data_IF_249755605502
#
_entry.id   IF_249755605502
#
_cell.length_a   1.000
_cell.length_b   1.000
_cell.length_c   1.000
_cell.angle_alpha   90.00
_cell.angle_beta   90.00
_cell.angle_gamma   90.00
#
_symmetry.space_group_name_H-M   'P 1'
#
loop_
_entity.id
_entity.type
_entity.pdbx_description
1 polymer ?
2 polymer ?
3 polymer ?
4 non-polymer ?
5 non-polymer ?
6 non-polymer ?
7 non-polymer ?
8 water ?
#
loop_
_entity_poly.entity_id
_entity_poly.type
_entity_poly.pdbx_seq_one_letter_code
_entity_poly.pdbx_strand_id
1 'polydeoxyribonucleotide' '(DG)(DG)(DG)(DG)(DT)(DG)(DT)(DG)(DG)(DT)(DA)(DG)(DC)' ?
2 'polydeoxyribonucleotide' '(DC)(DA)(DT)(DC)(DG)(DC)(DT)(DA)(DC)(DC)(DA)(DC)(DA)(DC)(DC)(DC)(DC)' ?
#
# COMPACT_ATOMS: atom_id res chain seq x y z
N UNK C 3 -15.11 24.02 4.04
CA UNK C 3 -13.70 24.22 3.70
C UNK C 3 -12.85 24.48 4.96
N UNK C 4 -11.82 23.66 5.11
CA UNK C 4 -10.93 23.68 6.26
C UNK C 4 -9.53 23.93 5.73
N UNK C 5 -8.98 25.10 6.04
CA UNK C 5 -7.63 25.47 5.62
C UNK C 5 -6.61 24.91 6.61
N UNK C 6 -5.33 24.90 6.22
CA UNK C 6 -4.36 24.19 7.04
C UNK C 6 -4.06 24.90 8.35
N UNK C 7 -4.39 26.19 8.47
CA UNK C 7 -4.22 26.86 9.75
C UNK C 7 -5.43 26.72 10.66
N UNK C 8 -6.45 25.99 10.24
CA UNK C 8 -7.61 25.71 11.08
C UNK C 8 -7.31 24.50 11.97
N UNK C 9 -7.71 24.54 13.25
CA UNK C 9 -7.46 23.37 14.12
C UNK C 9 -8.02 22.06 13.59
N UNK C 10 -9.07 22.08 12.75
CA UNK C 10 -9.68 20.84 12.26
C UNK C 10 -9.01 20.30 10.99
N UNK C 11 -7.91 20.90 10.53
CA UNK C 11 -7.38 20.54 9.23
C UNK C 11 -6.94 19.08 9.20
N UNK C 12 -6.17 18.66 10.20
CA UNK C 12 -5.67 17.29 10.23
C UNK C 12 -6.81 16.29 10.20
N UNK C 13 -7.84 16.53 11.01
CA UNK C 13 -8.99 15.63 11.07
C UNK C 13 -9.69 15.55 9.72
N UNK C 14 -9.92 16.71 9.09
CA UNK C 14 -10.61 16.74 7.81
C UNK C 14 -9.77 16.12 6.70
N UNK C 15 -8.46 16.41 6.68
CA UNK C 15 -7.63 15.87 5.61
C UNK C 15 -7.58 14.35 5.67
N UNK C 16 -7.31 13.81 6.86
CA UNK C 16 -7.27 12.36 7.02
C UNK C 16 -8.65 11.74 6.77
N UNK C 17 -9.75 12.42 7.14
CA UNK C 17 -11.07 11.86 6.84
C UNK C 17 -11.31 11.70 5.34
N UNK C 18 -10.70 12.57 4.53
CA UNK C 18 -10.88 12.53 3.07
C UNK C 18 -9.79 11.78 2.32
N UNK C 19 -8.60 11.62 2.92
CA UNK C 19 -7.46 11.02 2.23
C UNK C 19 -7.57 9.52 2.13
N UNK C 20 -7.71 8.99 0.91
CA UNK C 20 -7.76 7.52 0.82
C UNK C 20 -6.40 6.90 1.12
N UNK C 21 -5.30 7.63 0.85
CA UNK C 21 -3.99 7.08 1.17
C UNK C 21 -3.78 7.01 2.68
N UNK C 22 -4.31 7.99 3.42
CA UNK C 22 -4.30 7.87 4.87
C UNK C 22 -5.09 6.64 5.31
N UNK C 23 -6.27 6.43 4.71
CA UNK C 23 -7.11 5.28 5.08
C UNK C 23 -6.38 3.97 4.81
N UNK C 24 -5.73 3.86 3.65
CA UNK C 24 -5.01 2.64 3.31
C UNK C 24 -3.98 2.31 4.39
N UNK C 25 -3.16 3.31 4.75
CA UNK C 25 -2.11 3.06 5.74
C UNK C 25 -2.68 2.78 7.13
N UNK C 26 -3.71 3.51 7.53
CA UNK C 26 -4.30 3.29 8.86
C UNK C 26 -4.96 1.91 8.94
N UNK C 27 -5.67 1.51 7.87
CA UNK C 27 -6.26 0.18 7.81
C UNK C 27 -5.19 -0.90 7.90
N UNK C 28 -4.10 -0.73 7.17
CA UNK C 28 -3.04 -1.73 7.17
C UNK C 28 -2.39 -1.81 8.55
N UNK C 29 -2.08 -0.66 9.14
CA UNK C 29 -1.53 -0.65 10.50
C UNK C 29 -2.46 -1.38 11.46
N UNK C 30 -3.76 -1.12 11.38
CA UNK C 30 -4.67 -1.77 12.33
C UNK C 30 -4.71 -3.28 12.10
N UNK C 31 -4.69 -3.72 10.84
CA UNK C 31 -4.71 -5.17 10.59
C UNK C 31 -3.50 -5.84 11.18
N UNK C 32 -2.33 -5.21 11.06
CA UNK C 32 -1.12 -5.80 11.63
C UNK C 32 -1.22 -5.87 13.16
N UNK C 33 -1.69 -4.80 13.79
CA UNK C 33 -1.83 -4.82 15.25
C UNK C 33 -2.80 -5.91 15.68
N UNK C 34 -3.90 -6.08 14.93
CA UNK C 34 -4.88 -7.11 15.25
C UNK C 34 -4.27 -8.51 15.16
N UNK C 35 -3.46 -8.76 14.13
CA UNK C 35 -2.77 -10.03 13.98
C UNK C 35 -1.87 -10.30 15.19
N UNK C 36 -1.09 -9.30 15.60
CA UNK C 36 -0.20 -9.48 16.74
C UNK C 36 -1.00 -9.75 18.02
N UNK C 37 -2.14 -9.10 18.17
CA UNK C 37 -2.92 -9.28 19.40
C UNK C 37 -3.57 -10.66 19.44
N UNK C 38 -4.11 -11.12 18.30
CA UNK C 38 -4.76 -12.42 18.26
C UNK C 38 -3.77 -13.58 18.38
N UNK C 39 -2.48 -13.33 18.14
CA UNK C 39 -1.48 -14.38 18.14
C UNK C 39 -0.45 -14.21 19.26
N UNK C 40 -0.75 -13.39 20.26
CA UNK C 40 0.21 -13.11 21.33
C UNK C 40 0.61 -14.40 22.05
N UNK C 41 -0.30 -15.38 22.12
CA UNK C 41 -0.01 -16.66 22.75
C UNK C 41 -0.10 -17.83 21.79
N UNK C 42 -0.19 -17.59 20.48
CA UNK C 42 -0.21 -18.64 19.48
C UNK C 42 1.12 -18.70 18.74
N UNK C 43 1.33 -19.82 18.06
CA UNK C 43 2.61 -20.03 17.34
C UNK C 43 2.33 -20.62 15.96
N UNK C 44 1.50 -19.94 15.15
CA UNK C 44 1.12 -20.40 13.78
C UNK C 44 2.22 -20.12 12.71
N UNK C 45 3.42 -19.63 13.08
CA UNK C 45 4.57 -19.37 12.15
C UNK C 45 4.99 -20.58 11.30
N UNK C 46 5.72 -20.33 10.21
CA UNK C 46 6.12 -21.38 9.28
C UNK C 46 7.54 -21.80 9.61
N UNK C 47 7.74 -23.11 9.76
CA UNK C 47 9.05 -23.66 10.10
C UNK C 47 9.68 -24.30 8.87
N UNK C 48 10.98 -24.60 8.99
CA UNK C 48 11.71 -25.22 7.88
C UNK C 48 11.10 -26.56 7.48
N UNK C 49 10.44 -27.25 8.42
CA UNK C 49 9.86 -28.55 8.14
C UNK C 49 8.60 -28.47 7.29
N UNK C 50 8.04 -27.28 7.09
CA UNK C 50 6.75 -27.15 6.44
C UNK C 50 6.92 -27.03 4.93
N UNK C 51 6.16 -27.82 4.19
CA UNK C 51 5.95 -27.56 2.77
C UNK C 51 4.61 -26.88 2.65
N UNK C 52 4.57 -25.77 1.91
CA UNK C 52 3.39 -24.92 1.92
C UNK C 52 3.00 -24.49 0.52
N UNK C 53 1.72 -24.17 0.39
CA UNK C 53 1.16 -23.49 -0.77
C UNK C 53 0.74 -22.08 -0.35
N UNK C 54 1.01 -21.11 -1.22
CA UNK C 54 0.60 -19.72 -1.00
C UNK C 54 -0.64 -19.45 -1.83
N UNK C 55 -1.65 -18.89 -1.20
CA UNK C 55 -2.82 -18.35 -1.88
C UNK C 55 -2.79 -16.85 -1.66
N UNK C 56 -2.53 -16.09 -2.72
CA UNK C 56 -2.51 -14.64 -2.65
C UNK C 56 -3.85 -14.14 -3.19
N UNK C 57 -4.65 -13.55 -2.31
CA UNK C 57 -6.06 -13.24 -2.55
C UNK C 57 -6.25 -11.72 -2.49
N UNK C 58 -6.94 -11.17 -3.48
CA UNK C 58 -7.04 -9.72 -3.62
C UNK C 58 -8.36 -9.35 -4.29
N UNK C 59 -9.07 -8.38 -3.72
CA UNK C 59 -10.30 -7.88 -4.36
C UNK C 59 -9.98 -7.31 -5.74
N UNK C 60 -10.82 -7.63 -6.73
CA UNK C 60 -10.76 -6.93 -8.00
C UNK C 60 -11.24 -5.50 -7.87
N UNK C 61 -10.48 -4.54 -8.43
CA UNK C 61 -10.70 -3.04 -8.47
C UNK C 61 -11.43 -2.46 -7.24
N UNK C 62 -10.90 -2.82 -6.07
CA UNK C 62 -11.59 -2.85 -4.78
C UNK C 62 -12.50 -1.65 -4.55
N UNK C 63 -11.94 -0.43 -4.54
CA UNK C 63 -12.79 0.74 -4.27
C UNK C 63 -13.92 0.85 -5.30
N UNK C 64 -13.63 0.57 -6.58
CA UNK C 64 -14.64 0.75 -7.61
C UNK C 64 -15.79 -0.23 -7.41
N UNK C 65 -15.47 -1.50 -7.15
CA UNK C 65 -16.48 -2.51 -6.86
C UNK C 65 -17.35 -2.12 -5.68
N UNK C 66 -16.72 -1.76 -4.55
CA UNK C 66 -17.49 -1.46 -3.35
C UNK C 66 -18.27 -0.16 -3.52
N UNK C 67 -17.65 0.87 -4.11
CA UNK C 67 -18.35 2.13 -4.32
C UNK C 67 -19.53 1.95 -5.25
N UNK C 68 -19.40 1.03 -6.21
CA UNK C 68 -20.53 0.71 -7.07
C UNK C 68 -21.64 0.01 -6.28
N UNK C 69 -21.30 -1.05 -5.55
CA UNK C 69 -22.32 -1.82 -4.85
C UNK C 69 -23.07 -0.99 -3.83
N UNK C 70 -22.46 0.09 -3.32
CA UNK C 70 -23.03 0.95 -2.30
C UNK C 70 -23.37 2.34 -2.85
N UNK C 71 -23.42 2.49 -4.17
CA UNK C 71 -23.64 3.81 -4.78
C UNK C 71 -24.99 4.38 -4.36
N UNK C 72 -25.07 5.71 -4.35
CA UNK C 72 -26.29 6.39 -3.98
C UNK C 72 -27.34 6.27 -5.08
N UNK C 73 -28.57 6.73 -4.78
CA UNK C 73 -29.66 6.57 -5.73
C UNK C 73 -29.41 7.37 -7.01
N UNK C 74 -28.60 8.43 -6.93
CA UNK C 74 -28.23 9.21 -8.12
C UNK C 74 -27.54 8.35 -9.17
N UNK C 75 -26.88 7.27 -8.76
CA UNK C 75 -26.17 6.39 -9.68
C UNK C 75 -26.85 5.03 -9.85
N UNK C 76 -28.15 4.93 -9.59
CA UNK C 76 -28.80 3.62 -9.60
C UNK C 76 -28.69 2.93 -10.96
N UNK C 77 -28.78 3.70 -12.05
CA UNK C 77 -28.76 3.13 -13.39
C UNK C 77 -27.36 2.73 -13.86
N UNK C 78 -26.32 3.17 -13.15
CA UNK C 78 -24.94 2.81 -13.48
C UNK C 78 -24.79 1.29 -13.65
N UNK C 79 -24.02 0.91 -14.67
CA UNK C 79 -23.84 -0.50 -15.04
C UNK C 79 -22.37 -0.88 -14.86
N UNK C 80 -22.09 -1.73 -13.87
CA UNK C 80 -20.69 -2.07 -13.56
C UNK C 80 -20.01 -2.85 -14.69
N UNK C 81 -20.78 -3.58 -15.49
CA UNK C 81 -20.20 -4.40 -16.54
C UNK C 81 -20.04 -3.66 -17.87
N UNK C 82 -20.77 -2.57 -18.08
CA UNK C 82 -20.70 -1.83 -19.34
C UNK C 82 -20.16 -0.42 -19.20
N UNK C 83 -20.17 0.18 -17.99
CA UNK C 83 -19.73 1.56 -17.87
C UNK C 83 -18.28 1.63 -17.39
N UNK C 84 -17.51 2.60 -17.87
CA UNK C 84 -16.18 2.87 -17.27
C UNK C 84 -16.37 3.69 -16.01
N UNK C 85 -15.91 3.14 -14.88
CA UNK C 85 -16.20 3.67 -13.56
C UNK C 85 -14.89 4.01 -12.87
N UNK C 86 -14.81 5.19 -12.25
CA UNK C 86 -13.70 5.54 -11.38
C UNK C 86 -14.25 6.01 -10.03
N UNK C 87 -13.41 5.88 -9.02
CA UNK C 87 -13.64 6.46 -7.69
C UNK C 87 -12.65 7.61 -7.53
N UNK C 88 -13.16 8.78 -7.16
CA UNK C 88 -12.36 9.99 -7.07
C UNK C 88 -13.15 11.09 -6.39
N UNK C 89 -12.42 12.11 -5.89
CA UNK C 89 -13.02 13.26 -5.23
C UNK C 89 -13.52 14.29 -6.25
N UNK C 90 -12.76 14.50 -7.31
CA UNK C 90 -12.96 15.69 -8.12
C UNK C 90 -13.30 15.41 -9.57
N UNK C 91 -12.95 16.36 -10.44
CA UNK C 91 -13.31 16.31 -11.85
C UNK C 91 -12.15 16.59 -12.79
N UNK C 92 -11.00 17.04 -12.29
CA UNK C 92 -9.90 17.42 -13.16
C UNK C 92 -8.60 16.77 -12.68
N UNK C 93 -7.84 17.48 -11.85
CA UNK C 93 -6.55 16.92 -11.41
C UNK C 93 -6.71 16.18 -10.08
N UNK C 94 -7.68 15.26 -10.10
CA UNK C 94 -8.06 14.44 -8.96
C UNK C 94 -7.64 13.00 -9.22
N UNK C 95 -7.03 12.35 -8.24
CA UNK C 95 -6.57 10.99 -8.42
C UNK C 95 -7.74 10.03 -8.64
N UNK C 96 -7.59 9.14 -9.63
CA UNK C 96 -8.45 7.97 -9.72
C UNK C 96 -7.90 6.93 -8.76
N UNK C 97 -8.58 6.74 -7.63
CA UNK C 97 -8.10 5.76 -6.67
C UNK C 97 -8.24 4.35 -7.21
N UNK C 98 -9.34 4.10 -7.92
CA UNK C 98 -9.65 2.78 -8.46
C UNK C 98 -10.49 2.98 -9.71
N UNK C 99 -10.31 2.07 -10.67
CA UNK C 99 -11.13 2.07 -11.87
C UNK C 99 -11.51 0.64 -12.17
N UNK C 100 -12.71 0.46 -12.74
CA UNK C 100 -13.16 -0.89 -13.04
C UNK C 100 -12.52 -1.35 -14.36
N UNK C 101 -12.76 -2.63 -14.69
CA UNK C 101 -12.03 -3.19 -15.81
C UNK C 101 -12.57 -2.72 -17.16
N UNK C 102 -13.80 -2.21 -17.22
CA UNK C 102 -14.22 -1.48 -18.42
C UNK C 102 -13.31 -0.27 -18.65
N UNK C 103 -13.11 0.55 -17.61
CA UNK C 103 -12.22 1.70 -17.73
C UNK C 103 -10.83 1.27 -18.18
N UNK C 104 -10.32 0.18 -17.61
CA UNK C 104 -8.98 -0.28 -17.96
C UNK C 104 -8.88 -0.74 -19.39
N UNK C 105 -10.00 -1.17 -19.99
CA UNK C 105 -9.96 -1.56 -21.40
C UNK C 105 -9.63 -0.40 -22.32
N UNK C 106 -9.78 0.85 -21.84
CA UNK C 106 -9.38 2.03 -22.59
C UNK C 106 -8.00 2.53 -22.21
N UNK C 107 -7.29 1.82 -21.34
CA UNK C 107 -5.96 2.23 -20.90
C UNK C 107 -5.93 3.03 -19.62
N UNK C 108 -7.07 3.20 -18.95
CA UNK C 108 -7.10 3.96 -17.70
C UNK C 108 -6.49 3.11 -16.58
N UNK C 109 -5.72 3.76 -15.70
CA UNK C 109 -4.98 3.12 -14.61
C UNK C 109 -5.25 3.81 -13.27
N UNK C 110 -5.25 3.03 -12.19
CA UNK C 110 -5.24 3.60 -10.85
C UNK C 110 -4.11 4.63 -10.74
N UNK C 111 -4.39 5.76 -10.10
CA UNK C 111 -3.41 6.80 -9.94
C UNK C 111 -3.45 7.90 -10.99
N UNK C 112 -4.04 7.63 -12.15
CA UNK C 112 -4.28 8.63 -13.17
C UNK C 112 -5.14 9.77 -12.62
N UNK C 113 -4.92 10.99 -13.15
CA UNK C 113 -5.84 12.08 -12.90
C UNK C 113 -7.08 11.92 -13.79
N UNK C 114 -8.24 12.33 -13.25
CA UNK C 114 -9.49 12.29 -14.02
C UNK C 114 -9.31 12.94 -15.38
N UNK C 115 -8.62 14.09 -15.41
CA UNK C 115 -8.42 14.83 -16.66
C UNK C 115 -7.68 13.98 -17.69
N UNK C 116 -6.64 13.26 -17.27
CA UNK C 116 -5.92 12.39 -18.19
C UNK C 116 -6.80 11.23 -18.66
N UNK C 117 -7.52 10.58 -17.74
CA UNK C 117 -8.33 9.43 -18.10
C UNK C 117 -9.43 9.78 -19.09
N UNK C 118 -10.06 10.94 -18.91
CA UNK C 118 -11.15 11.36 -19.79
C UNK C 118 -10.72 11.38 -21.25
N UNK C 119 -9.46 11.70 -21.52
CA UNK C 119 -9.01 11.84 -22.89
C UNK C 119 -8.82 10.51 -23.59
N UNK C 120 -8.78 9.41 -22.85
CA UNK C 120 -8.65 8.09 -23.46
C UNK C 120 -9.99 7.49 -23.85
N UNK C 121 -11.08 8.19 -23.60
CA UNK C 121 -12.38 7.65 -23.97
C UNK C 121 -12.74 8.12 -25.38
N UNK C 122 -13.17 7.22 -26.27
CA UNK C 122 -13.73 7.67 -27.55
C UNK C 122 -15.04 8.41 -27.32
N UNK C 123 -15.40 9.23 -28.30
CA UNK C 123 -16.53 10.13 -28.13
C UNK C 123 -17.83 9.36 -27.97
N UNK C 124 -18.72 9.89 -27.12
CA UNK C 124 -19.95 9.20 -26.79
C UNK C 124 -19.84 8.24 -25.63
N UNK C 125 -18.66 8.05 -25.07
CA UNK C 125 -18.45 7.13 -23.96
C UNK C 125 -18.13 7.97 -22.73
N UNK C 126 -18.97 7.84 -21.71
CA UNK C 126 -18.95 8.76 -20.58
C UNK C 126 -18.32 8.11 -19.35
N UNK C 127 -17.42 8.84 -18.70
CA UNK C 127 -16.81 8.36 -17.48
C UNK C 127 -17.78 8.54 -16.33
N UNK C 128 -17.99 7.48 -15.56
CA UNK C 128 -18.80 7.55 -14.34
C UNK C 128 -17.86 7.71 -13.17
N UNK C 129 -18.01 8.78 -12.40
CA UNK C 129 -17.17 9.01 -11.23
C UNK C 129 -17.99 8.81 -9.97
N UNK C 130 -17.63 7.85 -9.21
CA UNK C 130 -18.30 7.57 -7.95
C UNK C 130 -17.49 8.12 -6.78
N UNK C 131 -18.18 8.54 -5.72
CA UNK C 131 -17.48 9.03 -4.53
C UNK C 131 -16.96 7.87 -3.69
N UNK C 132 -16.00 8.21 -2.83
CA UNK C 132 -15.48 7.22 -1.89
C UNK C 132 -16.56 6.80 -0.89
N UNK C 133 -16.51 5.51 -0.49
CA UNK C 133 -17.39 4.97 0.58
C UNK C 133 -16.48 4.26 1.59
N UNK C 134 -15.80 5.07 2.41
CA UNK C 134 -14.70 4.56 3.23
C UNK C 134 -15.17 3.55 4.26
N UNK C 135 -16.29 3.83 4.94
CA UNK C 135 -16.79 2.91 5.95
C UNK C 135 -17.17 1.58 5.32
N UNK C 136 -17.81 1.70 4.18
CA UNK C 136 -18.12 0.46 3.41
C UNK C 136 -16.90 -0.41 2.95
N UNK C 137 -15.86 0.34 2.52
CA UNK C 137 -14.63 -0.36 2.20
C UNK C 137 -14.18 -1.20 3.39
N UNK C 138 -14.20 -0.60 4.58
CA UNK C 138 -13.77 -1.32 5.76
C UNK C 138 -14.71 -2.48 6.07
N UNK C 139 -16.02 -2.30 5.91
CA UNK C 139 -16.96 -3.37 6.25
C UNK C 139 -16.79 -4.55 5.29
N UNK C 140 -16.58 -4.27 4.00
CA UNK C 140 -16.32 -5.35 3.06
C UNK C 140 -15.03 -6.07 3.41
N UNK C 141 -13.99 -5.32 3.80
CA UNK C 141 -12.75 -5.97 4.17
C UNK C 141 -12.94 -6.84 5.41
N UNK C 142 -13.75 -6.37 6.36
CA UNK C 142 -14.06 -7.22 7.51
C UNK C 142 -14.69 -8.54 7.09
N UNK C 143 -15.62 -8.51 6.13
CA UNK C 143 -16.27 -9.74 5.65
C UNK C 143 -15.27 -10.65 4.95
N UNK C 144 -14.32 -10.05 4.24
CA UNK C 144 -13.24 -10.76 3.57
C UNK C 144 -12.38 -11.54 4.56
N UNK C 145 -11.84 -10.87 5.57
CA UNK C 145 -10.98 -11.54 6.54
C UNK C 145 -11.77 -12.54 7.39
N UNK C 146 -13.01 -12.20 7.74
CA UNK C 146 -13.90 -13.12 8.44
C UNK C 146 -14.12 -14.41 7.64
N UNK C 147 -14.37 -14.27 6.34
CA UNK C 147 -14.57 -15.45 5.50
C UNK C 147 -13.30 -16.31 5.45
N UNK C 148 -12.14 -15.67 5.26
CA UNK C 148 -10.89 -16.43 5.20
C UNK C 148 -10.67 -17.28 6.45
N UNK C 149 -10.94 -16.70 7.63
CA UNK C 149 -10.80 -17.44 8.88
C UNK C 149 -11.81 -18.57 8.97
N UNK C 150 -13.07 -18.29 8.66
CA UNK C 150 -14.14 -19.26 8.85
C UNK C 150 -13.95 -20.50 7.99
N UNK C 151 -13.29 -20.37 6.84
CA UNK C 151 -13.11 -21.51 5.93
C UNK C 151 -12.28 -22.62 6.57
N UNK C 152 -11.43 -22.29 7.54
CA UNK C 152 -10.61 -23.28 8.25
C UNK C 152 -9.77 -24.11 7.27
N UNK C 153 -9.13 -23.43 6.31
CA UNK C 153 -8.27 -24.12 5.35
C UNK C 153 -6.85 -23.60 5.36
N UNK C 154 -6.56 -22.51 6.07
CA UNK C 154 -5.25 -21.90 6.08
C UNK C 154 -4.61 -22.07 7.44
N UNK C 155 -3.31 -22.34 7.44
CA UNK C 155 -2.55 -22.38 8.68
C UNK C 155 -2.13 -20.99 9.11
N UNK C 156 -2.01 -20.06 8.17
CA UNK C 156 -1.55 -18.73 8.47
C UNK C 156 -2.22 -17.76 7.51
N UNK C 157 -2.78 -16.68 8.04
CA UNK C 157 -3.43 -15.65 7.23
C UNK C 157 -2.71 -14.34 7.52
N UNK C 158 -1.97 -13.84 6.52
CA UNK C 158 -1.17 -12.63 6.69
C UNK C 158 -1.88 -11.46 6.04
N UNK C 159 -2.23 -10.40 6.78
CA UNK C 159 -2.82 -9.23 6.13
C UNK C 159 -1.76 -8.47 5.34
N UNK C 160 -2.05 -8.20 4.08
CA UNK C 160 -1.21 -7.35 3.25
C UNK C 160 -1.76 -5.93 3.19
N UNK C 161 -3.07 -5.81 3.08
CA UNK C 161 -3.74 -4.52 2.97
C UNK C 161 -5.21 -4.72 3.26
N UNK C 162 -5.96 -3.62 3.17
CA UNK C 162 -7.40 -3.66 3.35
C UNK C 162 -8.05 -4.72 2.45
N UNK C 163 -7.52 -4.92 1.24
CA UNK C 163 -8.21 -5.79 0.29
C UNK C 163 -7.37 -6.98 -0.16
N UNK C 164 -6.39 -7.39 0.63
CA UNK C 164 -5.42 -8.36 0.11
C UNK C 164 -4.79 -9.13 1.26
N UNK C 165 -4.69 -10.45 1.12
CA UNK C 165 -4.06 -11.26 2.15
C UNK C 165 -3.23 -12.36 1.52
N UNK C 166 -2.19 -12.77 2.23
CA UNK C 166 -1.38 -13.92 1.85
C UNK C 166 -1.75 -15.05 2.79
N UNK C 167 -2.30 -16.13 2.24
CA UNK C 167 -2.84 -17.25 3.01
C UNK C 167 -1.99 -18.47 2.74
N UNK C 168 -1.55 -19.13 3.80
CA UNK C 168 -0.58 -20.20 3.70
C UNK C 168 -1.25 -21.50 4.14
N UNK C 169 -1.16 -22.51 3.27
CA UNK C 169 -1.66 -23.85 3.55
C UNK C 169 -0.47 -24.78 3.65
N UNK C 170 -0.32 -25.47 4.78
CA UNK C 170 0.76 -26.42 4.96
C UNK C 170 0.30 -27.78 4.49
N UNK C 171 1.13 -28.43 3.67
CA UNK C 171 0.79 -29.73 3.07
C UNK C 171 1.61 -30.79 3.79
N UNK C 172 0.97 -31.68 4.54
CA UNK C 172 1.71 -32.83 5.09
C UNK C 172 2.22 -33.73 3.98
N UNK C 173 3.42 -34.28 4.15
CA UNK C 173 3.83 -35.37 3.28
C UNK C 173 2.84 -36.52 3.33
N UNK C 174 2.04 -36.58 4.41
CA UNK C 174 0.86 -37.43 4.49
C UNK C 174 -0.03 -37.32 3.26
N UNK C 175 -0.11 -36.13 2.65
CA UNK C 175 -1.16 -35.77 1.69
C UNK C 175 -0.52 -35.48 0.34
N UNK C 176 -1.19 -35.91 -0.73
CA UNK C 176 -0.72 -35.67 -2.10
C UNK C 176 -1.53 -34.51 -2.68
N UNK C 177 -0.88 -33.37 -2.86
CA UNK C 177 -1.55 -32.19 -3.36
C UNK C 177 -1.68 -32.27 -4.88
N UNK C 178 -2.80 -31.77 -5.40
CA UNK C 178 -3.06 -31.83 -6.84
C UNK C 178 -3.64 -30.50 -7.30
N UNK C 179 -3.51 -30.24 -8.60
CA UNK C 179 -4.14 -29.08 -9.21
C UNK C 179 -5.64 -29.08 -8.96
N UNK C 180 -6.27 -30.26 -9.03
CA UNK C 180 -7.72 -30.37 -8.82
C UNK C 180 -8.12 -29.88 -7.45
N UNK C 181 -7.40 -30.29 -6.40
CA UNK C 181 -7.74 -29.82 -5.06
C UNK C 181 -7.53 -28.32 -4.95
N UNK C 182 -6.45 -27.80 -5.56
CA UNK C 182 -6.18 -26.38 -5.46
C UNK C 182 -7.23 -25.56 -6.19
N UNK C 183 -7.69 -26.03 -7.35
CA UNK C 183 -8.76 -25.34 -8.06
C UNK C 183 -10.04 -25.30 -7.24
N UNK C 184 -10.35 -26.40 -6.56
CA UNK C 184 -11.55 -26.41 -5.72
C UNK C 184 -11.42 -25.41 -4.57
N UNK C 185 -10.25 -25.35 -3.95
CA UNK C 185 -10.05 -24.36 -2.88
C UNK C 185 -10.19 -22.94 -3.41
N UNK C 186 -9.57 -22.65 -4.56
CA UNK C 186 -9.74 -21.34 -5.17
C UNK C 186 -11.21 -21.02 -5.43
N UNK C 187 -11.97 -21.99 -5.96
CA UNK C 187 -13.36 -21.70 -6.28
C UNK C 187 -14.21 -21.55 -5.02
N UNK C 188 -13.92 -22.34 -3.98
CA UNK C 188 -14.58 -22.16 -2.68
C UNK C 188 -14.34 -20.75 -2.15
N UNK C 189 -13.08 -20.35 -2.08
CA UNK C 189 -12.73 -19.04 -1.56
C UNK C 189 -13.44 -17.95 -2.36
N UNK C 190 -13.36 -18.02 -3.69
CA UNK C 190 -13.98 -16.98 -4.51
C UNK C 190 -15.49 -16.93 -4.29
N UNK C 191 -16.13 -18.09 -4.15
CA UNK C 191 -17.58 -18.08 -3.96
C UNK C 191 -17.96 -17.59 -2.57
N UNK C 192 -17.28 -18.08 -1.53
CA UNK C 192 -17.63 -17.69 -0.16
C UNK C 192 -17.39 -16.19 0.05
N UNK C 193 -16.33 -15.63 -0.54
CA UNK C 193 -16.12 -14.20 -0.40
C UNK C 193 -17.17 -13.43 -1.21
N UNK C 194 -17.50 -13.90 -2.41
CA UNK C 194 -18.56 -13.26 -3.18
C UNK C 194 -19.86 -13.22 -2.38
N UNK C 195 -20.19 -14.32 -1.69
CA UNK C 195 -21.39 -14.34 -0.86
C UNK C 195 -21.23 -13.45 0.37
N UNK C 196 -20.09 -13.59 1.07
CA UNK C 196 -19.91 -12.89 2.33
C UNK C 196 -19.86 -11.37 2.17
N UNK C 197 -19.44 -10.88 1.01
CA UNK C 197 -19.33 -9.46 0.76
C UNK C 197 -20.52 -8.89 0.01
N UNK C 198 -21.55 -9.70 -0.22
CA UNK C 198 -22.68 -9.39 -1.09
C UNK C 198 -22.24 -8.77 -2.42
N UNK C 199 -21.33 -9.44 -3.10
CA UNK C 199 -21.18 -9.17 -4.52
C UNK C 199 -19.81 -8.72 -4.97
N UNK C 200 -18.84 -8.69 -4.05
CA UNK C 200 -17.46 -8.38 -4.44
C UNK C 200 -16.76 -9.63 -4.96
N UNK C 201 -15.84 -9.43 -5.90
CA UNK C 201 -15.08 -10.55 -6.46
C UNK C 201 -13.61 -10.44 -6.05
N UNK C 202 -12.99 -11.59 -5.79
CA UNK C 202 -11.56 -11.65 -5.55
C UNK C 202 -10.94 -12.51 -6.64
N UNK C 203 -9.69 -12.23 -6.95
CA UNK C 203 -8.87 -13.16 -7.70
C UNK C 203 -7.79 -13.74 -6.82
N UNK C 204 -7.24 -14.87 -7.27
CA UNK C 204 -6.32 -15.65 -6.45
C UNK C 204 -5.16 -16.12 -7.31
N UNK C 205 -3.95 -15.91 -6.79
CA UNK C 205 -2.77 -16.57 -7.31
C UNK C 205 -2.37 -17.65 -6.32
N UNK C 206 -2.05 -18.83 -6.85
CA UNK C 206 -1.74 -19.99 -6.02
C UNK C 206 -0.45 -20.60 -6.53
N UNK C 207 0.53 -20.76 -5.64
CA UNK C 207 1.84 -21.27 -6.06
C UNK C 207 2.60 -21.74 -4.83
N UNK C 208 3.85 -22.18 -5.05
CA UNK C 208 4.73 -22.57 -3.97
C UNK C 208 5.84 -21.55 -3.69
N UNK C 209 5.67 -20.30 -4.13
CA UNK C 209 6.48 -19.19 -3.63
C UNK C 209 5.59 -17.97 -3.52
N UNK C 210 6.03 -17.01 -2.71
CA UNK C 210 5.29 -15.75 -2.61
C UNK C 210 5.33 -15.01 -3.94
N UNK C 211 6.49 -14.98 -4.60
CA UNK C 211 6.60 -14.16 -5.80
C UNK C 211 5.74 -14.74 -6.93
N UNK C 212 5.74 -16.07 -7.10
CA UNK C 212 4.93 -16.65 -8.17
C UNK C 212 3.44 -16.47 -7.87
N UNK C 213 3.05 -16.57 -6.60
CA UNK C 213 1.64 -16.38 -6.25
C UNK C 213 1.20 -14.95 -6.60
N UNK C 214 2.11 -14.00 -6.43
CA UNK C 214 1.78 -12.59 -6.76
C UNK C 214 1.63 -12.51 -8.26
N UNK C 215 2.55 -13.10 -9.00
CA UNK C 215 2.43 -13.08 -10.46
C UNK C 215 1.19 -13.82 -10.95
N UNK C 216 0.95 -15.01 -10.40
CA UNK C 216 -0.25 -15.76 -10.75
C UNK C 216 -1.50 -14.92 -10.51
N UNK C 217 -1.51 -14.14 -9.41
CA UNK C 217 -2.63 -13.27 -9.10
C UNK C 217 -2.88 -12.27 -10.22
N UNK C 218 -1.81 -11.63 -10.69
CA UNK C 218 -1.94 -10.70 -11.80
C UNK C 218 -2.52 -11.41 -13.02
N UNK C 219 -1.99 -12.60 -13.34
CA UNK C 219 -2.49 -13.36 -14.48
C UNK C 219 -3.96 -13.75 -14.29
N UNK C 220 -4.38 -13.96 -13.03
CA UNK C 220 -5.75 -14.39 -12.77
C UNK C 220 -6.78 -13.30 -13.00
N UNK C 221 -6.40 -12.03 -12.86
CA UNK C 221 -7.40 -10.96 -12.85
C UNK C 221 -7.93 -10.69 -14.25
N UNK C 222 -9.20 -10.28 -14.38
CA UNK C 222 -10.14 -10.08 -13.27
C UNK C 222 -11.02 -11.30 -12.97
N UNK C 223 -11.49 -11.40 -11.73
CA UNK C 223 -12.50 -12.38 -11.32
C UNK C 223 -12.12 -13.81 -11.71
N UNK C 224 -10.90 -14.22 -11.35
CA UNK C 224 -10.41 -15.51 -11.77
C UNK C 224 -9.39 -16.03 -10.80
N UNK C 225 -8.83 -17.20 -11.12
CA UNK C 225 -7.73 -17.74 -10.33
C UNK C 225 -6.74 -18.39 -11.27
N UNK C 226 -5.50 -18.47 -10.78
CA UNK C 226 -4.42 -19.09 -11.55
C UNK C 226 -3.53 -19.86 -10.60
N UNK C 227 -3.17 -21.07 -11.01
CA UNK C 227 -2.31 -21.95 -10.23
C UNK C 227 -1.07 -22.19 -11.08
N UNK C 228 0.09 -21.68 -10.61
CA UNK C 228 1.34 -21.85 -11.34
C UNK C 228 2.44 -22.18 -10.33
N UNK C 229 2.79 -23.44 -10.22
CA UNK C 229 3.88 -23.85 -9.35
C UNK C 229 5.20 -23.75 -10.10
N UNK C 230 6.30 -23.75 -9.35
CA UNK C 230 7.62 -23.71 -9.96
C UNK C 230 7.77 -24.80 -11.02
N UNK C 231 7.17 -25.97 -10.79
CA UNK C 231 7.24 -27.06 -11.75
C UNK C 231 6.51 -26.76 -13.05
N UNK C 232 5.61 -25.77 -13.07
CA UNK C 232 4.82 -25.44 -14.25
C UNK C 232 5.37 -24.24 -15.01
N UNK C 233 6.52 -23.71 -14.62
CA UNK C 233 7.01 -22.50 -15.28
C UNK C 233 7.30 -22.76 -16.75
N UNK C 234 7.14 -21.73 -17.57
CA UNK C 234 7.29 -21.86 -19.01
C UNK C 234 7.51 -20.47 -19.61
N UNK C 235 7.92 -20.47 -20.88
CA UNK C 235 8.05 -19.22 -21.62
C UNK C 235 6.70 -18.52 -21.77
N UNK C 236 5.63 -19.29 -21.93
CA UNK C 236 4.31 -18.70 -22.04
C UNK C 236 3.95 -17.91 -20.79
N UNK C 237 4.34 -18.42 -19.62
CA UNK C 237 4.10 -17.70 -18.38
C UNK C 237 4.88 -16.39 -18.34
N UNK C 238 6.20 -16.47 -18.50
CA UNK C 238 7.03 -15.27 -18.40
C UNK C 238 6.69 -14.24 -19.48
N UNK C 239 6.31 -14.67 -20.68
CA UNK C 239 5.97 -13.73 -21.74
C UNK C 239 4.69 -12.95 -21.46
N UNK C 240 3.94 -13.33 -20.43
CA UNK C 240 2.66 -12.71 -20.12
C UNK C 240 2.78 -11.45 -19.27
N UNK C 241 3.96 -11.12 -18.75
CA UNK C 241 4.12 -10.09 -17.73
C UNK C 241 5.00 -8.94 -18.19
N UNK C 242 4.63 -7.73 -17.78
CA UNK C 242 5.44 -6.53 -17.88
C UNK C 242 6.57 -6.56 -16.85
N UNK C 243 7.62 -5.78 -17.10
CA UNK C 243 8.73 -5.75 -16.15
C UNK C 243 8.29 -5.23 -14.79
N UNK C 244 7.41 -4.23 -14.76
CA UNK C 244 6.96 -3.72 -13.45
C UNK C 244 5.83 -4.56 -12.87
N UNK C 245 5.56 -5.74 -13.43
CA UNK C 245 4.75 -6.71 -12.71
C UNK C 245 5.54 -7.38 -11.59
N UNK C 246 6.86 -7.33 -11.64
CA UNK C 246 7.66 -7.97 -10.59
C UNK C 246 7.52 -7.18 -9.30
N UNK C 247 7.28 -7.84 -8.17
CA UNK C 247 7.29 -7.11 -6.89
C UNK C 247 8.63 -6.42 -6.69
N UNK C 248 8.56 -5.17 -6.26
CA UNK C 248 9.78 -4.41 -6.05
C UNK C 248 10.24 -3.60 -7.25
N UNK C 249 9.62 -3.77 -8.41
CA UNK C 249 10.01 -3.03 -9.61
C UNK C 249 8.94 -1.98 -9.87
N UNK C 250 9.25 -0.73 -9.50
CA UNK C 250 8.45 0.42 -9.85
C UNK C 250 9.07 1.20 -10.99
N UNK C 251 8.60 2.44 -11.17
CA UNK C 251 8.96 3.20 -12.37
C UNK C 251 10.46 3.48 -12.43
N UNK C 252 11.11 3.72 -11.30
CA UNK C 252 12.54 4.04 -11.32
C UNK C 252 13.37 2.81 -11.68
N UNK C 253 13.08 1.66 -11.05
CA UNK C 253 13.80 0.43 -11.40
C UNK C 253 13.51 0.04 -12.84
N UNK C 254 12.26 0.19 -13.26
CA UNK C 254 11.89 -0.09 -14.64
C UNK C 254 12.75 0.70 -15.61
N UNK C 255 12.91 1.99 -15.37
CA UNK C 255 13.73 2.81 -16.26
C UNK C 255 15.15 2.28 -16.34
N UNK C 256 15.72 1.88 -15.19
CA UNK C 256 17.09 1.34 -15.19
C UNK C 256 17.17 0.02 -15.95
N UNK C 257 16.19 -0.86 -15.75
CA UNK C 257 16.19 -2.14 -16.45
C UNK C 257 16.08 -1.93 -17.96
N UNK C 258 15.23 -0.99 -18.39
CA UNK C 258 15.06 -0.74 -19.82
C UNK C 258 16.33 -0.15 -20.42
N UNK C 259 17.02 0.71 -19.68
CA UNK C 259 18.29 1.23 -20.17
C UNK C 259 19.32 0.12 -20.30
N UNK C 260 19.47 -0.69 -19.25
CA UNK C 260 20.57 -1.65 -19.22
C UNK C 260 20.35 -2.79 -20.20
N UNK C 261 19.10 -3.23 -20.39
CA UNK C 261 18.84 -4.48 -21.10
C UNK C 261 18.08 -4.26 -22.40
N UNK C 262 18.27 -3.10 -23.03
CA UNK C 262 17.79 -2.85 -24.40
C UNK C 262 16.26 -2.88 -24.47
N UNK C 263 15.61 -2.29 -23.48
CA UNK C 263 14.16 -2.14 -23.40
C UNK C 263 13.44 -3.47 -23.53
N UNK C 264 13.62 -4.39 -22.58
CA UNK C 264 12.78 -5.60 -22.56
C UNK C 264 11.31 -5.21 -22.46
N UNK C 265 10.45 -5.98 -23.14
CA UNK C 265 9.01 -5.71 -23.12
C UNK C 265 8.23 -6.83 -22.42
N UNK C 266 8.92 -7.81 -21.85
CA UNK C 266 8.25 -8.80 -21.01
C UNK C 266 9.29 -9.39 -20.09
N UNK C 267 8.81 -10.07 -19.03
CA UNK C 267 9.73 -10.80 -18.17
C UNK C 267 10.47 -11.89 -18.94
N UNK C 268 9.86 -12.41 -20.01
CA UNK C 268 10.57 -13.35 -20.87
C UNK C 268 11.78 -12.68 -21.52
N UNK C 269 11.59 -11.49 -22.11
CA UNK C 269 12.73 -10.77 -22.68
C UNK C 269 13.83 -10.61 -21.65
N UNK C 270 13.46 -10.20 -20.44
CA UNK C 270 14.46 -9.90 -19.43
C UNK C 270 15.23 -11.15 -19.05
N UNK C 271 14.54 -12.25 -18.78
CA UNK C 271 15.26 -13.41 -18.27
C UNK C 271 16.16 -14.02 -19.32
N UNK C 272 15.84 -13.83 -20.61
CA UNK C 272 16.74 -14.29 -21.66
C UNK C 272 17.93 -13.38 -21.87
N UNK C 273 17.86 -12.11 -21.47
CA UNK C 273 18.93 -11.15 -21.71
C UNK C 273 19.86 -10.92 -20.53
N UNK C 274 19.37 -11.12 -19.30
CA UNK C 274 20.15 -10.63 -18.18
C UNK C 274 21.25 -11.59 -17.76
N UNK C 275 22.25 -11.03 -17.06
CA UNK C 275 23.14 -11.76 -16.19
C UNK C 275 22.97 -11.21 -14.78
N UNK C 276 23.16 -12.09 -13.79
CA UNK C 276 23.10 -11.63 -12.39
C UNK C 276 23.99 -10.42 -12.16
N UNK C 277 25.21 -10.43 -12.71
CA UNK C 277 26.14 -9.32 -12.45
C UNK C 277 25.68 -8.02 -13.10
N UNK C 278 25.20 -8.08 -14.33
CA UNK C 278 24.69 -6.87 -14.97
C UNK C 278 23.45 -6.36 -14.25
N UNK C 279 22.60 -7.28 -13.78
CA UNK C 279 21.45 -6.91 -12.97
C UNK C 279 21.86 -6.09 -11.75
N UNK C 280 22.75 -6.65 -10.93
CA UNK C 280 23.19 -5.95 -9.73
C UNK C 280 23.79 -4.59 -10.05
N UNK C 281 24.54 -4.51 -11.16
CA UNK C 281 25.11 -3.23 -11.53
C UNK C 281 24.04 -2.22 -11.92
N UNK C 282 22.93 -2.68 -12.50
CA UNK C 282 21.93 -1.74 -13.00
C UNK C 282 21.05 -1.21 -11.87
N UNK C 283 20.59 -2.09 -10.99
CA UNK C 283 19.59 -1.73 -9.99
C UNK C 283 20.05 -1.92 -8.56
N UNK C 284 21.27 -2.42 -8.34
CA UNK C 284 21.75 -2.61 -7.00
C UNK C 284 21.79 -4.08 -6.60
N UNK C 285 22.58 -4.37 -5.57
CA UNK C 285 22.96 -5.75 -5.30
C UNK C 285 21.79 -6.54 -4.69
N UNK C 286 21.10 -5.95 -3.72
CA UNK C 286 20.00 -6.68 -3.07
C UNK C 286 18.79 -6.77 -3.99
N UNK C 287 18.41 -5.64 -4.61
CA UNK C 287 17.30 -5.65 -5.56
C UNK C 287 17.64 -6.50 -6.77
N UNK C 288 18.88 -6.42 -7.26
CA UNK C 288 19.29 -7.29 -8.35
C UNK C 288 19.18 -8.76 -8.02
N UNK C 289 19.60 -9.15 -6.80
CA UNK C 289 19.46 -10.54 -6.39
C UNK C 289 17.98 -10.93 -6.24
N UNK C 290 17.15 -10.01 -5.74
CA UNK C 290 15.71 -10.30 -5.62
C UNK C 290 15.10 -10.58 -6.99
N UNK C 291 15.42 -9.75 -7.97
CA UNK C 291 14.88 -9.91 -9.31
C UNK C 291 15.40 -11.20 -9.93
N UNK C 292 16.70 -11.47 -9.77
CA UNK C 292 17.27 -12.70 -10.30
C UNK C 292 16.55 -13.93 -9.75
N UNK C 293 16.36 -13.97 -8.42
CA UNK C 293 15.64 -15.08 -7.83
C UNK C 293 14.19 -15.12 -8.30
N UNK C 294 13.58 -13.94 -8.42
CA UNK C 294 12.18 -13.87 -8.86
C UNK C 294 12.02 -14.47 -10.25
N UNK C 295 12.96 -14.19 -11.14
CA UNK C 295 12.90 -14.74 -12.49
C UNK C 295 13.12 -16.25 -12.50
N UNK C 296 13.48 -16.83 -11.37
CA UNK C 296 13.51 -18.27 -11.17
C UNK C 296 12.23 -18.76 -10.49
N UNK C 297 11.28 -17.86 -10.22
CA UNK C 297 10.13 -18.23 -9.44
C UNK C 297 10.38 -18.35 -7.96
N UNK C 298 11.51 -17.84 -7.48
CA UNK C 298 11.94 -18.06 -6.10
C UNK C 298 11.92 -16.78 -5.27
N UNK C 299 11.56 -16.93 -4.00
CA UNK C 299 11.61 -15.83 -3.04
C UNK C 299 13.03 -15.58 -2.56
N UNK C 300 13.31 -14.33 -2.17
CA UNK C 300 14.57 -14.01 -1.54
C UNK C 300 14.42 -14.09 0.00
N UNK C 301 15.56 -14.01 0.69
CA UNK C 301 15.58 -14.21 2.13
C UNK C 301 14.71 -13.20 2.85
N UNK C 302 14.72 -11.95 2.38
CA UNK C 302 13.96 -10.89 3.04
C UNK C 302 12.46 -11.14 2.95
N UNK C 303 11.98 -11.56 1.78
CA UNK C 303 10.56 -11.81 1.63
C UNK C 303 10.10 -12.98 2.47
N UNK C 304 10.98 -13.96 2.69
CA UNK C 304 10.58 -15.15 3.45
C UNK C 304 10.39 -14.85 4.93
N UNK C 305 10.96 -13.76 5.44
CA UNK C 305 10.88 -13.48 6.86
C UNK C 305 9.42 -13.37 7.33
N UNK C 306 8.51 -12.95 6.45
CA UNK C 306 7.12 -12.79 6.89
C UNK C 306 6.49 -14.15 7.18
N UNK C 307 7.00 -15.21 6.55
CA UNK C 307 6.51 -16.57 6.83
C UNK C 307 7.17 -17.14 8.08
N UNK C 308 8.49 -16.95 8.19
CA UNK C 308 9.28 -17.54 9.31
C UNK C 308 9.08 -16.80 10.64
N UNK C 309 8.78 -15.49 10.60
CA UNK C 309 8.63 -14.72 11.83
C UNK C 309 7.64 -13.58 11.64
N UNK C 310 6.36 -13.91 11.34
CA UNK C 310 5.39 -12.83 11.07
C UNK C 310 5.26 -11.83 12.21
N UNK C 311 5.39 -12.28 13.46
CA UNK C 311 5.25 -11.35 14.58
C UNK C 311 6.32 -10.26 14.54
N UNK C 312 7.54 -10.62 14.14
CA UNK C 312 8.59 -9.61 14.04
C UNK C 312 8.40 -8.71 12.83
N UNK C 313 8.06 -9.27 11.68
CA UNK C 313 7.88 -8.47 10.47
C UNK C 313 6.71 -7.50 10.62
N UNK C 314 5.61 -7.95 11.23
CA UNK C 314 4.41 -7.12 11.31
C UNK C 314 4.47 -6.10 12.44
N UNK C 315 5.49 -6.15 13.28
CA UNK C 315 5.56 -5.26 14.42
C UNK C 315 5.98 -3.86 13.98
N UNK C 316 5.23 -2.86 14.44
CA UNK C 316 5.50 -1.48 14.06
C UNK C 316 6.84 -1.01 14.61
N UNK C 317 7.67 -0.41 13.75
CA UNK C 317 8.98 0.06 14.20
C UNK C 317 9.14 1.57 14.12
N UNK C 318 8.21 2.27 13.49
CA UNK C 318 8.23 3.73 13.44
C UNK C 318 6.79 4.22 13.35
N UNK C 319 6.62 5.52 13.57
CA UNK C 319 5.29 6.11 13.57
C UNK C 319 5.42 7.53 13.02
N UNK C 320 4.62 7.88 12.01
CA UNK C 320 4.77 9.18 11.39
C UNK C 320 3.46 9.64 10.76
N UNK C 321 3.40 10.93 10.44
CA UNK C 321 2.37 11.48 9.57
C UNK C 321 3.05 12.27 8.46
N UNK C 322 2.36 12.34 7.31
CA UNK C 322 2.83 13.10 6.16
C UNK C 322 1.67 13.94 5.65
N UNK C 323 1.86 15.24 5.51
CA UNK C 323 0.81 16.10 4.96
C UNK C 323 1.49 16.92 3.86
N UNK C 324 1.27 16.51 2.62
CA UNK C 324 1.85 17.17 1.45
C UNK C 324 0.76 17.67 0.51
N UNK C 325 -0.39 17.98 1.07
CA UNK C 325 -1.52 18.53 0.34
C UNK C 325 -2.20 19.58 1.21
N UNK C 326 -2.53 20.72 0.62
CA UNK C 326 -3.18 21.78 1.34
C UNK C 326 -2.28 22.62 2.23
N UNK C 327 -0.98 22.54 2.05
CA UNK C 327 -0.03 23.23 2.92
C UNK C 327 0.22 24.63 2.35
N UNK C 328 -0.37 25.65 3.00
CA UNK C 328 -0.26 27.06 2.54
C UNK C 328 -0.25 27.93 3.79
N UNK C 329 0.94 28.15 4.34
CA UNK C 329 1.10 28.93 5.55
C UNK C 329 1.71 30.29 5.24
N UNK C 330 1.27 31.31 5.97
CA UNK C 330 1.75 32.67 5.76
C UNK C 330 2.86 33.08 6.70
N UNK C 331 3.03 32.43 7.85
CA UNK C 331 4.04 32.87 8.80
C UNK C 331 4.45 31.68 9.67
N UNK C 332 5.53 31.88 10.42
CA UNK C 332 6.13 30.81 11.21
C UNK C 332 5.27 30.45 12.42
N UNK C 333 4.50 31.41 12.94
CA UNK C 333 3.59 31.12 14.04
C UNK C 333 2.60 30.01 13.64
N UNK C 334 2.03 30.13 12.44
CA UNK C 334 1.05 29.14 11.99
C UNK C 334 1.71 27.81 11.69
N UNK C 335 2.92 27.83 11.10
CA UNK C 335 3.65 26.58 10.91
C UNK C 335 3.89 25.87 12.24
N UNK C 336 4.34 26.63 13.25
CA UNK C 336 4.63 26.01 14.53
C UNK C 336 3.37 25.44 15.17
N UNK C 337 2.23 26.13 15.02
CA UNK C 337 0.99 25.58 15.58
C UNK C 337 0.62 24.28 14.88
N UNK C 338 0.83 24.23 13.57
CA UNK C 338 0.52 22.98 12.86
C UNK C 338 1.45 21.87 13.30
N UNK C 339 2.74 22.18 13.48
CA UNK C 339 3.67 21.19 14.01
C UNK C 339 3.18 20.70 15.37
N UNK C 340 2.71 21.62 16.23
CA UNK C 340 2.24 21.18 17.53
C UNK C 340 1.02 20.27 17.39
N UNK C 341 0.08 20.62 16.50
CA UNK C 341 -1.09 19.76 16.30
C UNK C 341 -0.69 18.38 15.80
N UNK C 342 0.31 18.33 14.92
CA UNK C 342 0.78 17.05 14.43
C UNK C 342 1.42 16.22 15.51
N UNK C 343 2.22 16.84 16.38
CA UNK C 343 2.83 16.10 17.49
C UNK C 343 1.78 15.57 18.46
N UNK C 344 0.75 16.37 18.74
CA UNK C 344 -0.33 15.90 19.58
C UNK C 344 -0.96 14.64 19.00
N UNK C 345 -1.24 14.66 17.69
CA UNK C 345 -1.85 13.51 17.03
C UNK C 345 -0.92 12.29 17.12
N UNK C 346 0.37 12.49 16.88
CA UNK C 346 1.31 11.36 16.91
C UNK C 346 1.46 10.80 18.32
N UNK C 347 1.46 11.65 19.33
CA UNK C 347 1.60 11.17 20.70
C UNK C 347 0.37 10.39 21.15
N UNK C 348 -0.82 10.77 20.67
CA UNK C 348 -2.00 9.98 20.96
C UNK C 348 -1.83 8.56 20.42
N UNK C 349 -1.37 8.45 19.17
CA UNK C 349 -1.06 7.14 18.59
C UNK C 349 0.03 6.43 19.38
N UNK C 350 1.09 7.16 19.74
CA UNK C 350 2.20 6.56 20.48
C UNK C 350 1.76 6.05 21.85
N UNK C 351 0.83 6.75 22.50
CA UNK C 351 0.35 6.29 23.80
C UNK C 351 -0.59 5.10 23.65
N UNK C 352 -1.38 5.05 22.57
CA UNK C 352 -2.25 3.91 22.33
C UNK C 352 -1.46 2.60 22.27
N UNK C 353 -0.23 2.64 21.77
CA UNK C 353 0.60 1.44 21.69
C UNK C 353 1.57 1.34 22.86
N UNK C 354 1.45 2.24 23.84
CA UNK C 354 2.21 2.16 25.10
C UNK C 354 3.71 2.11 24.83
N UNK C 355 4.21 3.09 24.06
CA UNK C 355 5.62 3.18 23.74
C UNK C 355 6.10 4.60 23.95
N UNK C 356 7.43 4.77 23.96
CA UNK C 356 8.07 6.07 23.94
C UNK C 356 8.91 6.15 22.68
N UNK C 357 9.51 7.31 22.41
CA UNK C 357 10.36 7.42 21.24
C UNK C 357 11.69 8.05 21.62
N UNK C 358 12.75 7.58 20.99
CA UNK C 358 14.10 8.06 21.27
C UNK C 358 14.73 8.82 20.12
N UNK C 359 14.05 8.94 18.97
CA UNK C 359 14.59 9.61 17.81
C UNK C 359 13.45 10.11 16.94
N UNK C 360 13.54 11.37 16.50
CA UNK C 360 12.46 11.98 15.73
C UNK C 360 13.06 12.65 14.50
N UNK C 361 12.22 12.82 13.49
CA UNK C 361 12.61 13.43 12.23
C UNK C 361 11.51 14.37 11.76
N UNK C 362 11.92 15.50 11.21
CA UNK C 362 11.02 16.35 10.45
C UNK C 362 11.54 16.41 9.01
N UNK C 363 10.63 16.22 8.07
CA UNK C 363 10.91 16.34 6.64
C UNK C 363 9.96 17.35 6.06
N UNK C 364 10.43 18.14 5.11
CA UNK C 364 9.55 19.10 4.47
C UNK C 364 9.76 19.06 2.97
N UNK C 365 8.74 19.54 2.28
CA UNK C 365 8.76 19.81 0.84
C UNK C 365 8.74 21.32 0.66
N UNK C 366 9.67 21.83 -0.15
CA UNK C 366 9.76 23.27 -0.40
C UNK C 366 9.59 23.55 -1.89
N UNK C 367 8.78 24.56 -2.21
CA UNK C 367 8.56 24.92 -3.60
C UNK C 367 9.89 25.13 -4.33
N UNK C 368 10.04 24.48 -5.47
CA UNK C 368 11.24 24.69 -6.29
C UNK C 368 11.28 26.16 -6.72
N UNK C 369 12.50 26.71 -6.82
CA UNK C 369 12.64 28.16 -7.03
C UNK C 369 11.94 28.61 -8.30
N UNK C 370 11.91 27.76 -9.33
CA UNK C 370 11.29 28.08 -10.60
C UNK C 370 9.89 27.45 -10.75
N UNK C 371 9.27 26.98 -9.67
CA UNK C 371 7.97 26.34 -9.79
C UNK C 371 6.85 27.31 -9.44
N UNK C 372 5.71 27.24 -10.12
CA UNK C 372 4.64 28.20 -9.84
C UNK C 372 4.14 28.08 -8.41
N UNK C 373 3.75 29.22 -7.85
CA UNK C 373 3.27 29.26 -6.48
C UNK C 373 1.98 28.47 -6.33
N UNK C 374 1.15 28.44 -7.37
CA UNK C 374 -0.02 27.57 -7.35
C UNK C 374 0.17 26.50 -8.41
N UNK C 375 0.35 25.24 -8.01
CA UNK C 375 0.70 24.19 -8.98
C UNK C 375 -0.51 23.74 -9.77
N UNK C 376 -0.31 22.88 -10.77
CA UNK C 376 -1.48 22.43 -11.55
C UNK C 376 -2.58 21.78 -10.71
N UNK C 377 -2.19 20.99 -9.73
CA UNK C 377 -3.21 20.34 -8.88
C UNK C 377 -3.62 21.30 -7.76
N UNK C 378 -4.92 21.59 -7.68
CA UNK C 378 -5.41 22.44 -6.60
C UNK C 378 -4.90 21.98 -5.24
N UNK C 379 -4.25 22.89 -4.52
CA UNK C 379 -3.67 22.66 -3.17
C UNK C 379 -2.54 21.61 -3.18
N UNK C 380 -2.05 21.28 -4.35
CA UNK C 380 -0.99 20.28 -4.46
C UNK C 380 0.36 20.81 -3.98
N UNK C 381 1.27 19.90 -3.71
CA UNK C 381 2.59 20.39 -3.32
C UNK C 381 3.31 20.90 -4.58
N UNK C 382 3.00 20.38 -5.77
CA UNK C 382 3.73 20.80 -6.96
C UNK C 382 5.17 20.28 -6.93
N UNK C 383 5.99 20.88 -7.81
CA UNK C 383 7.41 20.51 -7.92
C UNK C 383 8.16 21.05 -6.71
N UNK C 384 8.85 20.19 -5.99
CA UNK C 384 9.42 20.57 -4.70
C UNK C 384 10.81 19.97 -4.53
N UNK C 385 11.59 20.59 -3.66
CA UNK C 385 12.81 20.01 -3.12
C UNK C 385 12.51 19.51 -1.71
N UNK C 386 13.08 18.35 -1.38
CA UNK C 386 12.91 17.68 -0.09
C UNK C 386 14.06 18.01 0.85
N UNK C 387 13.75 18.17 2.14
CA UNK C 387 14.77 18.36 3.17
C UNK C 387 14.35 17.57 4.39
N UNK C 388 15.31 16.91 5.04
CA UNK C 388 14.98 16.21 6.28
C UNK C 388 16.11 16.37 7.29
N UNK C 389 15.74 16.32 8.52
CA UNK C 389 16.70 16.40 9.68
C UNK C 389 16.14 15.62 10.93
N UNK C 390 17.03 14.83 11.50
CA UNK C 390 16.61 14.01 12.62
C UNK C 390 17.36 14.41 13.88
N UNK C 391 16.83 13.99 15.03
CA UNK C 391 17.47 14.31 16.29
C UNK C 391 17.27 13.15 17.25
N UNK C 392 18.35 12.71 17.88
CA UNK C 392 18.25 11.70 18.95
C UNK C 392 17.87 12.37 20.26
N UNK C 393 16.84 11.86 20.93
CA UNK C 393 16.46 12.42 22.21
C UNK C 393 17.35 11.83 23.31
N UNK C 394 17.61 12.63 24.34
CA UNK C 394 18.45 12.14 25.41
C UNK C 394 17.91 10.87 26.04
N UNK C 395 16.68 10.95 26.52
CA UNK C 395 15.99 9.84 27.18
C UNK C 395 14.78 9.53 26.32
N UNK C 396 14.43 8.26 26.09
CA UNK C 396 13.17 7.95 25.40
C UNK C 396 12.01 8.63 26.12
N UNK C 397 11.08 9.20 25.37
CA UNK C 397 10.06 10.03 26.00
C UNK C 397 8.77 9.99 25.18
N UNK C 398 7.67 10.28 25.86
CA UNK C 398 6.39 10.58 25.20
C UNK C 398 5.90 11.97 25.56
N UNK C 399 6.79 12.86 25.98
CA UNK C 399 6.44 14.19 26.50
C UNK C 399 6.26 15.19 25.37
N UNK C 400 5.06 15.77 25.29
CA UNK C 400 4.78 16.79 24.27
C UNK C 400 5.82 17.90 24.29
N UNK C 401 6.09 18.45 25.48
CA UNK C 401 7.00 19.59 25.55
C UNK C 401 8.34 19.30 24.90
N UNK C 402 8.91 18.14 25.19
CA UNK C 402 10.22 17.79 24.65
C UNK C 402 10.12 17.60 23.15
N UNK C 403 9.13 16.82 22.71
CA UNK C 403 9.08 16.43 21.31
C UNK C 403 8.68 17.61 20.42
N UNK C 404 7.61 18.32 20.77
CA UNK C 404 7.18 19.43 19.94
C UNK C 404 8.26 20.51 19.85
N UNK C 405 8.95 20.78 20.97
CA UNK C 405 10.00 21.79 20.95
C UNK C 405 11.12 21.41 20.00
N UNK C 406 11.53 20.13 20.03
CA UNK C 406 12.60 19.67 19.15
C UNK C 406 12.13 19.62 17.70
N UNK C 407 10.87 19.24 17.46
CA UNK C 407 10.35 19.30 16.09
C UNK C 407 10.37 20.72 15.55
N UNK C 408 9.99 21.69 16.37
CA UNK C 408 10.02 23.07 15.90
C UNK C 408 11.45 23.55 15.69
N UNK C 409 12.39 23.08 16.52
CA UNK C 409 13.80 23.41 16.28
C UNK C 409 14.28 22.79 14.98
N UNK C 410 13.91 21.54 14.73
CA UNK C 410 14.28 20.91 13.47
C UNK C 410 13.75 21.70 12.27
N UNK C 411 12.52 22.22 12.35
CA UNK C 411 12.01 23.06 11.27
C UNK C 411 12.90 24.29 11.08
N UNK C 412 13.25 24.96 12.18
CA UNK C 412 14.12 26.14 12.09
C UNK C 412 15.45 25.81 11.40
N UNK C 413 16.07 24.68 11.74
CA UNK C 413 17.36 24.38 11.14
C UNK C 413 17.29 24.09 9.65
N UNK C 414 16.11 23.81 9.10
CA UNK C 414 16.01 23.54 7.66
C UNK C 414 15.78 24.81 6.86
N UNK C 415 15.45 25.93 7.50
CA UNK C 415 15.48 27.23 6.86
C UNK C 415 14.42 27.51 5.82
N UNK C 416 13.32 26.75 5.78
CA UNK C 416 12.32 26.96 4.75
C UNK C 416 11.39 28.10 5.13
N UNK C 417 11.30 29.16 4.34
CA UNK C 417 10.33 30.23 4.65
C UNK C 417 8.92 29.68 4.65
N UNK C 418 8.07 30.13 5.57
CA UNK C 418 6.72 29.54 5.67
C UNK C 418 5.93 29.56 4.37
N UNK C 419 6.02 30.64 3.59
CA UNK C 419 5.24 30.70 2.35
C UNK C 419 5.78 29.76 1.28
N UNK C 420 7.02 29.26 1.41
CA UNK C 420 7.56 28.31 0.47
C UNK C 420 7.24 26.87 0.85
N UNK C 421 6.75 26.65 2.06
CA UNK C 421 6.48 25.30 2.55
C UNK C 421 5.30 24.69 1.79
N UNK C 422 5.49 23.47 1.30
CA UNK C 422 4.43 22.75 0.57
C UNK C 422 4.13 21.38 1.17
N UNK C 423 4.86 20.96 2.19
CA UNK C 423 4.59 19.68 2.79
C UNK C 423 5.42 19.43 4.02
N UNK C 424 4.89 18.62 4.94
CA UNK C 424 5.54 18.36 6.22
C UNK C 424 5.35 16.89 6.56
N UNK C 425 6.41 16.22 6.98
CA UNK C 425 6.30 14.91 7.62
C UNK C 425 6.87 14.98 9.02
N UNK C 426 6.21 14.32 9.97
CA UNK C 426 6.65 14.29 11.37
C UNK C 426 6.84 12.84 11.76
N UNK C 427 8.05 12.48 12.22
CA UNK C 427 8.34 11.05 12.37
C UNK C 427 8.93 10.72 13.73
N UNK C 428 8.45 9.63 14.32
CA UNK C 428 9.07 8.98 15.47
C UNK C 428 9.79 7.74 14.93
N UNK C 429 11.12 7.80 14.84
CA UNK C 429 11.86 6.78 14.09
C UNK C 429 12.21 5.55 14.91
N UNK C 430 12.37 5.70 16.22
CA UNK C 430 12.72 4.60 17.10
C UNK C 430 11.72 4.58 18.23
N UNK C 431 11.10 3.43 18.45
CA UNK C 431 10.12 3.26 19.50
C UNK C 431 10.69 2.33 20.56
N UNK C 432 10.37 2.61 21.81
CA UNK C 432 10.93 1.93 22.98
C UNK C 432 9.78 1.45 23.85
N UNK C 433 9.84 0.19 24.31
CA UNK C 433 8.75 -0.32 25.13
C UNK C 433 8.69 0.38 26.48
N UNK C 434 7.49 0.40 27.06
CA UNK C 434 7.27 0.86 28.42
C UNK C 434 6.98 -0.38 29.26
N UNK C 435 7.82 -0.65 30.24
CA UNK C 435 7.65 -1.82 31.08
C UNK C 435 7.04 -1.47 32.42
N UNK C 436 6.80 -2.49 33.26
CA UNK C 436 6.28 -2.23 34.61
C UNK C 436 7.27 -1.52 35.51
N UNK C 437 8.57 -1.60 35.23
CA UNK C 437 9.60 -1.00 36.05
C UNK C 437 10.01 0.32 35.40
N UNK C 438 9.69 1.44 36.05
CA UNK C 438 10.09 2.76 35.59
C UNK C 438 10.87 3.50 36.68
N UNK C 439 11.54 2.77 37.56
CA UNK C 439 12.10 3.41 38.75
C UNK C 439 13.18 4.42 38.35
N UNK C 440 14.20 3.96 37.63
CA UNK C 440 15.06 4.94 36.97
C UNK C 440 15.57 4.41 35.63
#
# INVERSE_FOLDING_TARGET
KRIVACDDPDFLTSYFAHSRLHHLSAWKANLKDKFLNENIHKYTKITDKDTYIIFHIDFDCFFATVAYLCRSSSFSACDFKRDPIVVCHGTKNSDIASCNYVARSYGIKNGMWVSQAEKMLPNGIKLISLPYTFEQFQLKSEAFYSTLKRLNIFNLILPISIDEAVCVRIIPDNIHNTNTLNARLCEEIRQEIFQGTNGCTVSIGCSDSLVLARLALKMAKPNGYNITFKSNLSEEFWSSFKLDDLPGVGHSTLSRLESTFDSPHSLNDLRKRYTLDALKASVGSKLGMKIHLALQGQDDEESLKILYDPKEVLQRKSLSIDINWGIRFKNITQVDLFIERGCQYLLEKLNEINKTTSQITLKLMRRCKDAPIEPPKYMGMGRCDSFSRSSRLGIPTNEFGIIATEMKSLYRTLGCPPMELRGLALQFNKLVDVGPDNNQLK
#
